data_IF_804919315942
#
_entry.id   IF_804919315942
#
_cell.length_a   1.000
_cell.length_b   1.000
_cell.length_c   1.000
_cell.angle_alpha   90.00
_cell.angle_beta   90.00
_cell.angle_gamma   90.00
#
_symmetry.space_group_name_H-M   'P 1'
#
loop_
_entity.id
_entity.type
_entity.pdbx_description
1 polymer ?
#
# COMPACT_ATOMS: atom_id res chain seq x y z
N UNK A 1 -19.93 -4.37 27.47
CA UNK A 1 -19.60 -4.36 26.47
C UNK A 1 -18.97 -2.64 26.13
N UNK A 2 -17.87 -2.56 25.69
CA UNK A 2 -17.25 -1.09 25.53
C UNK A 2 -16.56 -1.08 23.79
N UNK A 3 -17.06 0.17 23.46
CA UNK A 3 -17.01 0.30 22.07
C UNK A 3 -15.55 1.41 22.28
N UNK A 4 -14.48 1.35 21.17
CA UNK A 4 -13.11 2.40 20.99
C UNK A 4 -13.11 2.54 19.47
N UNK A 5 -12.77 3.83 18.72
CA UNK A 5 -12.29 4.22 17.87
C UNK A 5 -10.90 5.40 18.17
N UNK A 6 -10.03 5.07 17.11
CA UNK A 6 -8.98 5.60 17.11
C UNK A 6 -8.31 5.62 18.62
N UNK A 7 -8.20 4.22 18.86
CA UNK A 7 -6.54 3.73 19.80
C UNK A 7 -5.43 3.26 19.12
N UNK A 8 -4.40 3.39 19.83
CA UNK A 8 -3.72 2.58 19.24
C UNK A 8 -3.27 1.15 19.46
N UNK A 9 -3.76 0.19 18.80
CA UNK A 9 -4.05 -1.05 18.69
C UNK A 9 -2.26 -1.25 18.87
N UNK A 10 -1.68 -1.71 18.37
CA UNK A 10 -0.22 -2.44 19.21
C UNK A 10 -0.39 -2.39 20.31
N UNK A 11 -0.54 -1.53 21.71
CA UNK A 11 -0.98 -1.42 22.99
C UNK A 11 -2.12 -2.16 23.14
N UNK A 12 -3.43 -2.19 22.50
CA UNK A 12 -4.31 -3.30 22.86
C UNK A 12 -3.66 -4.67 22.57
N UNK A 13 -3.26 -4.75 21.22
CA UNK A 13 -3.26 -6.43 21.12
C UNK A 13 -2.12 -6.53 22.38
N UNK A 14 -1.24 -6.37 22.39
CA UNK A 14 -0.14 -6.44 23.61
C UNK A 14 -0.56 -7.09 24.94
N UNK A 15 -2.04 -6.34 25.24
CA UNK A 15 -2.34 -6.60 26.74
C UNK A 15 -3.84 -7.37 26.73
N UNK A 16 -4.21 -7.72 24.81
CA UNK A 16 -5.28 -8.61 25.00
C UNK A 16 -4.84 -10.27 25.59
N UNK A 17 -6.20 -10.59 25.55
CA UNK A 17 -6.18 -12.33 26.21
C UNK A 17 -6.24 -13.23 25.14
N UNK A 18 -7.19 -12.32 23.74
CA UNK A 18 -7.06 -12.79 22.74
C UNK A 18 -7.80 -12.03 21.60
N UNK A 19 -7.67 -12.34 20.27
CA UNK A 19 -8.29 -11.92 19.19
C UNK A 19 -9.50 -12.62 18.74
N UNK A 20 -10.43 -12.13 17.90
CA UNK A 20 -11.20 -12.46 17.29
C UNK A 20 -11.81 -11.45 15.69
N UNK A 21 -11.14 -11.96 14.76
CA UNK A 21 -11.72 -11.22 13.47
C UNK A 21 -12.49 -12.05 12.22
N UNK A 22 -12.79 -11.40 11.44
CA UNK A 22 -13.59 -12.20 10.66
C UNK A 22 -12.43 -12.28 9.28
N UNK A 23 -11.64 -10.88 8.58
CA UNK A 23 -10.45 -10.94 7.96
C UNK A 23 -9.87 -9.87 7.86
N UNK A 24 -9.85 -9.22 9.04
CA UNK A 24 -9.25 -7.83 9.28
C UNK A 24 -7.36 -8.28 9.33
N UNK A 25 -6.91 -7.30 8.57
CA UNK A 25 -5.21 -7.22 8.32
C UNK A 25 -4.79 -7.00 10.12
N UNK A 26 -5.45 -6.32 10.54
CA UNK A 26 -5.30 -7.12 12.37
C UNK A 26 -5.23 -8.01 12.67
N UNK A 27 -5.51 -9.14 12.19
CA UNK A 27 -5.17 -10.80 12.78
C UNK A 27 -3.72 -10.88 12.61
N UNK A 28 -3.10 -9.80 11.28
CA UNK A 28 -0.98 -10.41 11.31
C UNK A 28 -0.92 -9.20 12.22
N UNK A 29 -1.46 -8.61 12.66
CA UNK A 29 -0.78 -7.91 14.06
C UNK A 29 -0.93 -8.76 15.37
N UNK A 30 -2.20 -9.58 15.46
CA UNK A 30 -2.43 -10.15 16.70
C UNK A 30 -0.92 -11.22 16.40
N UNK A 31 -1.33 -11.55 15.28
CA UNK A 31 0.13 -13.08 15.41
C UNK A 31 1.36 -12.81 15.36
N UNK A 32 1.74 -11.84 14.98
CA UNK A 32 2.89 -10.81 15.39
C UNK A 32 3.37 -10.21 16.76
N UNK A 33 2.36 -10.21 17.28
CA UNK A 33 2.27 -10.07 19.20
C UNK A 33 2.16 -11.15 20.14
N UNK A 34 2.25 -12.42 19.55
CA UNK A 34 1.63 -13.66 19.61
C UNK A 34 0.55 -14.19 20.58
N UNK A 35 -0.41 -13.41 19.92
CA UNK A 35 -2.12 -13.15 20.40
C UNK A 35 -2.52 -14.57 19.86
N UNK A 36 -3.38 -15.10 20.66
CA UNK A 36 -4.26 -16.02 20.47
C UNK A 36 -5.06 -15.46 19.05
N UNK A 37 -5.65 -16.11 18.10
CA UNK A 37 -6.20 -15.62 17.50
C UNK A 37 -7.05 -16.30 16.74
N UNK A 38 -8.34 -15.78 16.58
CA UNK A 38 -9.23 -16.49 15.45
C UNK A 38 -9.84 -15.59 14.75
N UNK A 39 -9.97 -16.63 13.50
CA UNK A 39 -10.64 -16.14 12.46
C UNK A 39 -11.84 -16.75 11.74
N UNK A 40 -12.81 -15.57 11.72
CA UNK A 40 -14.66 -16.53 11.62
C UNK A 40 -14.79 -16.55 9.82
N UNK A 41 -14.12 -15.49 9.35
CA UNK A 41 -14.13 -15.86 7.55
C UNK A 41 -12.31 -16.12 6.97
N UNK A 42 -12.67 -16.01 5.70
CA UNK A 42 -12.04 -16.22 4.96
C UNK A 42 -10.49 -15.49 5.03
N UNK A 43 -9.54 -15.86 5.59
CA UNK A 43 -8.23 -14.70 5.74
C UNK A 43 -7.00 -15.55 4.87
N UNK A 44 -6.04 -14.89 4.47
CA UNK A 44 -4.40 -15.52 3.72
C UNK A 44 -3.91 -16.28 4.91
N UNK A 45 -4.03 -15.72 6.71
CA UNK A 45 -3.51 -16.17 7.12
C UNK A 45 -3.99 -17.40 8.22
N UNK A 46 -4.78 -17.55 7.87
CA UNK A 46 -5.99 -18.44 8.44
C UNK A 46 -5.35 -19.88 8.36
N UNK A 47 -4.57 -20.19 8.98
CA UNK A 47 -3.67 -21.25 9.20
C UNK A 47 -3.41 -22.14 10.00
N UNK A 48 -3.72 -23.58 10.19
CA UNK A 48 -3.74 -24.11 11.52
C UNK A 48 -1.66 -23.35 11.84
N UNK A 49 -1.93 -23.39 13.25
CA UNK A 49 -0.55 -23.15 14.06
C UNK A 49 -0.43 -21.72 13.93
N UNK A 50 -1.06 -20.86 13.24
CA UNK A 50 -1.04 -19.27 13.28
C UNK A 50 -2.32 -18.46 13.83
N UNK A 51 -3.35 -19.56 13.51
CA UNK A 51 -5.00 -19.06 14.24
C UNK A 51 -5.43 -20.62 14.61
N UNK A 52 -6.21 -19.91 15.99
CA UNK A 52 -7.10 -21.30 16.49
C UNK A 52 -8.34 -21.49 15.56
N UNK A 53 -8.14 -22.91 15.50
CA UNK A 53 -9.44 -24.18 14.34
C UNK A 53 -10.12 -24.54 14.98
N UNK A 54 -10.12 -24.53 16.47
CA UNK A 54 -11.17 -25.53 16.89
C UNK A 54 -12.74 -24.57 17.40
N UNK A 55 -12.80 -23.32 16.50
CA UNK A 55 -14.14 -22.71 16.79
C UNK A 55 -14.35 -21.81 17.79
N UNK A 56 -15.14 -21.43 17.53
CA UNK A 56 -15.53 -19.66 18.72
C UNK A 56 -15.65 -20.25 20.20
N UNK A 57 -16.83 -21.53 20.28
CA UNK A 57 -17.00 -21.91 21.78
C UNK A 57 -15.73 -22.17 22.03
N UNK A 58 -14.63 -22.95 21.74
CA UNK A 58 -13.40 -23.49 22.63
C UNK A 58 -12.75 -22.29 23.16
N UNK A 59 -12.34 -20.81 21.72
CA UNK A 59 -11.36 -20.11 21.64
C UNK A 59 -11.31 -19.73 23.21
N UNK A 60 -12.26 -18.97 24.12
CA UNK A 60 -11.92 -18.57 25.43
C UNK A 60 -11.50 -19.23 26.29
N UNK A 61 -11.72 -21.09 26.46
CA UNK A 61 -11.11 -21.98 26.97
C UNK A 61 -9.75 -22.68 26.96
N UNK A 62 -9.98 -22.45 25.82
CA UNK A 62 -8.56 -23.43 25.32
C UNK A 62 -7.26 -22.90 25.32
N UNK A 63 -6.26 -23.20 26.14
CA UNK A 63 -5.02 -22.51 25.62
C UNK A 63 -4.04 -22.70 24.25
N UNK A 64 -3.71 -21.89 23.89
CA UNK A 64 -3.36 -21.29 22.20
C UNK A 64 -1.95 -20.73 22.38
N UNK A 65 -1.22 -21.14 21.57
CA UNK A 65 -0.23 -20.27 21.32
C UNK A 65 0.30 -20.70 20.16
N UNK A 66 0.22 -19.01 19.52
CA UNK A 66 1.01 -18.69 17.88
C UNK A 66 2.00 -19.76 17.63
N UNK A 67 2.39 -20.23 16.69
CA UNK A 67 3.84 -20.55 16.22
C UNK A 67 4.46 -19.61 15.71
N UNK A 68 5.70 -19.23 15.91
CA UNK A 68 6.24 -17.83 15.80
C UNK A 68 7.34 -18.46 14.18
N UNK A 69 7.61 -19.40 14.53
CA UNK A 69 8.17 -19.76 13.30
C UNK A 69 7.26 -19.68 11.87
N UNK A 70 6.08 -20.74 12.01
CA UNK A 70 5.43 -20.54 11.02
C UNK A 70 5.12 -19.22 10.67
N UNK A 71 4.92 -17.89 11.72
CA UNK A 71 4.82 -16.80 11.20
C UNK A 71 5.97 -16.02 10.35
N UNK A 72 6.82 -16.15 10.74
CA UNK A 72 8.23 -15.78 10.03
C UNK A 72 8.45 -16.40 8.49
N UNK A 73 8.11 -17.58 8.19
CA UNK A 73 7.76 -18.26 7.53
C UNK A 73 6.63 -17.62 6.32
N UNK A 74 5.28 -17.68 6.74
CA UNK A 74 4.59 -16.66 5.92
C UNK A 74 4.60 -15.62 6.02
N UNK A 75 5.43 -14.73 6.57
CA UNK A 75 5.83 -13.18 6.46
C UNK A 75 6.81 -13.41 5.15
N UNK A 76 8.13 -13.85 5.34
CA UNK A 76 9.50 -14.01 4.77
C UNK A 76 9.02 -14.15 3.28
N UNK A 77 7.54 -15.35 2.87
CA UNK A 77 6.97 -15.16 1.59
C UNK A 77 6.06 -14.31 1.12
N UNK A 78 5.73 -14.30 2.11
CA UNK A 78 4.65 -12.70 1.65
C UNK A 78 5.72 -11.54 1.06
N UNK A 79 6.81 -10.89 1.67
CA UNK A 79 7.46 -10.35 1.21
C UNK A 79 8.23 -10.66 0.36
N UNK A 80 8.76 -11.62 -0.28
CA UNK A 80 9.16 -12.13 -1.31
C UNK A 80 8.24 -11.95 -2.68
N UNK A 81 7.28 -12.55 -2.68
CA UNK A 81 5.76 -12.93 -3.54
C UNK A 81 5.15 -12.04 -3.88
N UNK A 82 4.86 -10.74 -2.65
CA UNK A 82 3.62 -10.08 -2.84
C UNK A 82 3.64 -8.59 -2.53
N UNK A 83 5.20 -8.36 -2.41
CA UNK A 83 5.60 -6.97 -2.12
C UNK A 83 6.47 -6.30 -3.30
N UNK A 84 6.13 -5.26 -4.10
CA UNK A 84 6.92 -4.44 -5.08
C UNK A 84 7.90 -3.74 -4.70
N UNK A 85 9.07 -4.01 -4.81
CA UNK A 85 10.50 -2.94 -4.51
C UNK A 85 10.17 -1.62 -4.88
N UNK A 86 9.44 -1.04 -4.49
CA UNK A 86 9.48 0.53 -4.95
C UNK A 86 8.20 1.59 -4.20
N UNK A 87 8.36 2.62 -3.87
CA UNK A 87 7.97 3.79 -3.50
C UNK A 87 6.86 4.37 -4.07
N UNK A 88 5.63 4.91 -4.07
CA UNK A 88 4.32 5.63 -3.95
C UNK A 88 4.99 6.55 -4.86
N UNK A 89 5.98 7.45 -4.24
CA UNK A 89 6.39 9.09 -4.72
C UNK A 89 7.96 9.20 -4.99
N UNK A 90 8.52 8.43 -4.89
CA UNK A 90 9.89 7.81 -5.68
C UNK A 90 9.55 7.04 -7.18
N UNK A 91 11.31 6.87 -6.91
CA UNK A 91 11.91 6.17 -8.22
C UNK A 91 11.57 4.52 -7.58
N UNK A 92 10.91 4.17 -8.67
CA UNK A 92 10.79 2.19 -8.21
C UNK A 92 11.74 1.61 -9.91
N UNK A 93 12.78 0.89 -9.64
CA UNK A 93 13.25 0.45 -10.51
C UNK A 93 12.69 -0.24 -11.61
N UNK A 94 11.08 -0.54 -11.58
CA UNK A 94 10.45 -1.24 -12.30
C UNK A 94 9.56 -0.56 -13.26
N UNK A 95 9.45 1.10 -12.69
CA UNK A 95 9.13 1.92 -13.55
C UNK A 95 9.69 2.25 -15.00
N UNK A 96 10.96 1.72 -14.90
CA UNK A 96 11.83 1.70 -16.35
C UNK A 96 11.30 0.87 -16.78
N UNK A 97 10.32 -0.02 -16.55
CA UNK A 97 10.20 -1.71 -17.56
C UNK A 97 9.39 -1.09 -19.13
N UNK A 98 9.93 -1.50 -20.34
CA UNK A 98 9.40 -1.24 -21.50
C UNK A 98 7.79 -1.49 -21.17
N UNK A 99 7.48 -2.44 -20.82
CA UNK A 99 5.53 -2.49 -20.97
C UNK A 99 5.14 -1.59 -19.80
N UNK A 100 5.80 -1.85 -19.25
CA UNK A 100 5.19 -0.04 -17.86
C UNK A 100 4.98 1.14 -18.61
N UNK A 101 5.76 1.40 -19.54
CA UNK A 101 5.88 2.73 -19.97
C UNK A 101 5.05 2.65 -21.02
N UNK A 102 4.03 4.00 -20.49
CA UNK A 102 2.68 4.42 -21.54
C UNK A 102 3.34 4.70 -22.90
N UNK A 103 2.72 3.72 -23.89
CA UNK A 103 2.99 4.08 -25.15
C UNK A 103 3.10 5.53 -25.72
N UNK A 104 4.48 5.36 -26.17
CA UNK A 104 4.59 7.08 -26.67
C UNK A 104 3.96 7.67 -27.40
N UNK A 105 3.33 7.94 -26.39
CA UNK A 105 1.85 8.77 -27.17
C UNK A 105 2.05 9.63 -28.57
N UNK A 106 1.92 9.46 -29.58
CA UNK A 106 2.40 10.86 -30.71
C UNK A 106 1.81 11.93 -30.76
N UNK A 107 0.43 11.62 -29.42
CA UNK A 107 -0.37 13.01 -29.24
C UNK A 107 0.19 14.34 -28.75
N UNK A 108 1.75 13.84 -27.74
CA UNK A 108 2.90 14.70 -27.10
C UNK A 108 3.66 15.10 -28.30
N UNK A 109 4.08 14.80 -29.04
CA UNK A 109 4.80 15.56 -30.14
C UNK A 109 3.73 16.69 -31.02
N UNK A 110 2.88 15.76 -31.21
CA UNK A 110 1.71 16.86 -31.83
C UNK A 110 1.50 18.60 -30.72
N UNK A 111 1.57 17.71 -29.81
CA UNK A 111 1.07 18.82 -28.47
C UNK A 111 2.28 19.93 -28.10
N UNK A 112 3.25 19.44 -27.66
CA UNK A 112 4.51 20.32 -28.38
C UNK A 112 4.71 21.16 -29.17
N UNK A 113 4.42 20.60 -30.49
CA UNK A 113 4.70 21.67 -31.75
C UNK A 113 3.31 22.62 -31.80
N UNK A 114 2.36 22.40 -31.66
CA UNK A 114 1.38 22.97 -31.14
C UNK A 114 1.44 23.98 -30.07
N UNK A 115 2.21 23.53 -29.27
CA UNK A 115 2.88 24.78 -28.00
C UNK A 115 3.67 25.36 -28.46
N UNK A 116 4.71 25.27 -29.31
CA UNK A 116 6.28 25.63 -30.10
C UNK A 116 5.57 26.93 -31.05
N UNK A 117 4.65 26.68 -31.64
CA UNK A 117 3.66 27.65 -32.76
C UNK A 117 3.18 28.02 -32.31
N UNK A 118 2.65 28.25 -31.25
CA UNK A 118 1.75 29.05 -30.39
C UNK A 118 2.36 30.40 -29.70
N UNK A 119 3.54 30.13 -28.96
CA UNK A 119 4.80 30.53 -28.28
C UNK A 119 5.45 31.28 -29.50
N UNK A 120 5.77 30.91 -30.92
CA UNK A 120 5.96 31.93 -31.92
C UNK A 120 5.17 32.82 -32.19
N UNK A 121 3.85 32.65 -32.16
CA UNK A 121 2.62 34.04 -32.79
C UNK A 121 2.47 34.85 -31.71
N UNK A 122 3.08 34.33 -30.11
CA UNK A 122 2.74 35.80 -29.10
C UNK A 122 4.08 36.39 -29.55
N UNK A 123 5.36 35.99 -29.73
CA UNK A 123 6.17 36.82 -29.68
C UNK A 123 6.21 37.26 -30.71
N UNK A 124 5.88 37.55 -31.74
CA UNK A 124 5.31 38.68 -32.86
C UNK A 124 4.32 39.20 -32.44
N UNK A 125 3.34 39.32 -31.59
CA UNK A 125 2.51 40.27 -30.65
C UNK A 125 3.06 40.66 -29.38
N UNK A 126 4.65 41.36 -29.23
CA UNK A 126 4.36 42.99 -28.13
C UNK A 126 4.22 42.19 -27.05
N UNK A 127 4.00 41.29 -26.63
CA UNK A 127 3.78 40.66 -24.91
C UNK A 127 5.04 39.62 -24.22
N UNK A 128 5.93 40.65 -23.72
CA UNK A 128 7.19 40.25 -22.98
C UNK A 128 6.80 39.80 -22.05
N UNK A 129 6.01 40.01 -20.82
CA UNK A 129 4.81 39.53 -19.87
C UNK A 129 4.30 38.20 -20.05
N UNK A 130 3.97 37.73 -20.79
CA UNK A 130 3.61 36.39 -20.89
C UNK A 130 4.36 35.35 -21.32
N UNK A 131 5.46 35.34 -22.07
CA UNK A 131 6.41 34.41 -22.21
C UNK A 131 7.27 34.07 -20.84
N UNK A 132 7.68 34.72 -19.93
CA UNK A 132 8.07 34.78 -18.86
C UNK A 132 7.50 33.94 -18.20
N UNK A 133 5.76 34.01 -17.58
CA UNK A 133 4.91 33.43 -17.03
C UNK A 133 4.83 31.84 -17.47
N UNK A 134 4.84 32.23 -19.05
CA UNK A 134 5.00 31.01 -19.65
C UNK A 134 6.05 29.45 -19.03
N UNK A 135 7.01 30.36 -19.31
CA UNK A 135 8.40 29.80 -18.95
C UNK A 135 8.37 28.89 -17.92
N UNK A 136 7.80 30.30 -16.65
CA UNK A 136 8.03 29.72 -15.09
C UNK A 136 6.87 28.13 -15.36
N UNK A 137 5.73 28.38 -15.87
CA UNK A 137 4.72 27.68 -15.90
C UNK A 137 5.29 25.97 -16.37
N UNK A 138 6.08 26.35 -17.65
CA UNK A 138 6.89 24.87 -18.02
C UNK A 138 7.86 24.52 -17.25
N UNK A 139 8.58 25.13 -16.49
CA UNK A 139 9.54 24.56 -15.72
C UNK A 139 9.16 23.69 -14.40
N UNK A 140 7.58 24.43 -13.79
CA UNK A 140 7.23 23.40 -12.84
C UNK A 140 6.20 21.98 -13.23
N UNK A 141 6.48 21.85 -14.71
CA UNK A 141 5.89 20.51 -14.77
C UNK A 141 7.08 19.50 -15.18
N UNK A 142 8.44 19.95 -14.96
CA UNK A 142 9.56 19.19 -15.21
C UNK A 142 9.57 18.53 -14.30
#
# INVERSE_FOLDING_TARGET
>A
MHYVHDAHLPTLLKRSRGVVTINSTVGLSAVYHGRPLITMGRALYDISGLTFQHGLSRFWNEHYTVDSNLYNKLRSYMLKHTQLNGAFFGYSPWMNHSKLMPPSNRWHTTLRLIQLTGLTLLVDGGATDLLETCLAWLAMIG
#
